data_IF_788627292806
#
_entry.id   IF_788627292806
#
_cell.length_a   1.000
_cell.length_b   1.000
_cell.length_c   1.000
_cell.angle_alpha   90.00
_cell.angle_beta   90.00
_cell.angle_gamma   90.00
#
_symmetry.space_group_name_H-M   'P 1'
#
loop_
_entity.id
_entity.type
_entity.pdbx_description
1 polymer ?
#
# COMPACT_ATOMS: atom_id res chain seq x y z
N UNK A 1 -0.12 -3.41 8.72
CA UNK A 1 0.41 -4.37 9.10
C UNK A 1 -0.48 -4.50 10.98
N UNK A 2 -0.92 -6.14 10.91
CA UNK A 2 -1.63 -6.33 11.93
C UNK A 2 -0.81 -7.54 12.65
N UNK A 3 -0.19 -7.09 13.96
CA UNK A 3 0.36 -8.24 15.12
C UNK A 3 -0.64 -8.82 15.77
N UNK A 4 -0.46 -9.91 16.03
CA UNK A 4 -1.75 -10.51 16.90
C UNK A 4 -0.72 -11.54 17.99
N UNK A 5 -1.15 -11.51 19.08
CA UNK A 5 -0.68 -12.62 20.13
C UNK A 5 -1.83 -13.32 20.78
N UNK A 6 -1.35 -14.58 20.83
CA UNK A 6 -2.41 -15.58 22.39
C UNK A 6 -1.86 -14.96 23.55
N UNK A 7 -2.77 -14.30 24.42
CA UNK A 7 -2.00 -14.02 25.80
C UNK A 7 -3.19 -14.41 26.99
N UNK A 8 -2.76 -14.71 28.02
CA UNK A 8 -3.91 -14.51 29.01
C UNK A 8 -3.66 -13.09 29.60
N UNK A 9 -3.34 -12.06 29.70
CA UNK A 9 -3.22 -11.10 30.29
C UNK A 9 -4.22 -10.39 29.39
N UNK A 10 -5.09 -9.04 30.13
CA UNK A 10 -5.75 -8.29 30.18
C UNK A 10 -4.45 -6.72 29.84
N UNK A 11 -4.80 -6.18 28.57
CA UNK A 11 -4.22 -5.06 28.27
C UNK A 11 -4.59 -3.67 28.27
N UNK A 12 -3.91 -2.86 29.06
CA UNK A 12 -4.41 -1.74 29.01
C UNK A 12 -4.50 -1.20 27.29
N UNK A 13 -5.00 -0.72 26.43
CA UNK A 13 -5.51 -0.77 25.60
C UNK A 13 -4.94 0.44 24.92
N UNK A 14 -4.93 1.36 25.94
CA UNK A 14 -4.63 2.94 25.34
C UNK A 14 -3.35 3.30 25.46
N UNK A 15 -2.22 2.48 26.24
CA UNK A 15 -1.06 2.28 26.95
C UNK A 15 -0.39 1.75 25.72
N UNK A 16 -1.29 0.73 25.31
CA UNK A 16 -0.54 -0.24 24.03
C UNK A 16 -0.10 0.78 22.94
N UNK A 17 -0.79 1.52 22.49
CA UNK A 17 -1.06 2.40 21.30
C UNK A 17 0.23 2.99 20.92
N UNK A 18 0.97 3.85 22.14
CA UNK A 18 2.12 4.14 22.29
C UNK A 18 2.99 3.48 23.13
N UNK A 19 3.45 2.12 23.87
CA UNK A 19 3.77 1.97 23.94
C UNK A 19 4.33 0.09 23.89
N UNK A 20 3.46 -0.05 22.39
CA UNK A 20 3.31 -1.35 21.95
C UNK A 20 4.43 -1.83 21.15
N UNK A 21 3.99 -3.27 20.51
CA UNK A 21 5.83 -3.15 19.66
C UNK A 21 5.78 -2.45 18.18
N UNK A 22 4.25 -2.11 17.96
CA UNK A 22 4.35 -1.39 16.79
C UNK A 22 4.84 0.35 16.75
N UNK A 23 4.47 0.71 18.09
CA UNK A 23 5.04 2.24 18.46
C UNK A 23 6.67 2.29 18.77
N UNK A 24 7.26 0.74 19.69
CA UNK A 24 8.73 1.05 19.25
C UNK A 24 9.75 0.74 17.94
N UNK A 25 8.71 0.37 16.97
CA UNK A 25 9.17 -0.28 15.77
C UNK A 25 8.97 0.83 14.80
N UNK A 26 7.52 1.42 14.92
CA UNK A 26 7.42 2.78 14.15
C UNK A 26 7.15 4.07 15.01
N UNK A 27 7.90 4.50 15.60
CA UNK A 27 7.57 5.96 16.82
C UNK A 27 6.38 6.78 15.86
N UNK A 28 5.91 7.54 17.34
CA UNK A 28 4.29 8.66 16.75
C UNK A 28 4.59 9.00 18.06
N UNK A 29 3.93 10.06 17.61
CA UNK A 29 3.92 11.23 18.91
C UNK A 29 2.67 10.54 19.64
N UNK A 30 3.10 10.39 21.22
CA UNK A 30 1.98 9.65 22.32
C UNK A 30 0.73 10.51 21.69
N UNK A 31 -0.69 9.95 21.78
CA UNK A 31 -1.32 10.32 21.36
C UNK A 31 -2.47 10.90 23.01
N UNK A 32 -2.79 12.32 22.93
CA UNK A 32 -3.26 12.85 24.00
C UNK A 32 -4.81 11.50 24.29
N UNK A 33 -4.79 11.70 25.72
CA UNK A 33 -6.03 10.63 26.17
C UNK A 33 -7.37 10.62 25.48
N UNK A 34 -7.56 12.05 25.14
CA UNK A 34 -9.07 12.68 24.51
C UNK A 34 -8.95 11.81 23.32
N UNK A 35 -7.91 11.92 22.42
CA UNK A 35 -8.42 11.55 21.51
C UNK A 35 -8.16 10.35 21.03
N UNK A 36 -8.18 9.47 21.74
CA UNK A 36 -8.31 7.87 21.85
C UNK A 36 -10.18 7.61 22.01
N UNK A 37 -10.19 7.05 21.07
CA UNK A 37 -11.76 6.62 20.55
C UNK A 37 -11.57 4.48 21.10
N UNK A 38 -12.85 4.49 21.48
CA UNK A 38 -13.01 3.17 21.91
C UNK A 38 -14.33 2.73 21.01
N UNK A 39 -13.88 1.00 20.63
CA UNK A 39 -14.56 0.36 19.67
C UNK A 39 -15.00 -1.06 20.17
N UNK A 40 -16.33 -0.82 20.07
CA UNK A 40 -16.65 -2.62 20.91
C UNK A 40 -17.09 -3.44 19.15
N UNK A 41 -16.43 -4.70 19.01
CA UNK A 41 -16.90 -5.53 17.76
C UNK A 41 -17.63 -6.66 18.18
N UNK A 42 -18.36 -7.00 17.80
CA UNK A 42 -19.27 -8.40 18.53
C UNK A 42 -18.67 -9.45 18.56
N UNK A 43 -18.52 -10.09 19.27
CA UNK A 43 -17.97 -11.64 19.33
C UNK A 43 -18.29 -12.46 18.23
N UNK A 44 -19.30 -12.63 18.22
CA UNK A 44 -19.97 -13.60 16.60
C UNK A 44 -19.52 -12.70 15.22
N UNK A 45 -18.37 -13.79 14.71
CA UNK A 45 -18.49 -13.07 13.31
C UNK A 45 -19.69 -13.08 12.51
N UNK A 46 -20.80 -13.92 12.40
CA UNK A 46 -21.66 -13.47 11.75
C UNK A 46 -22.58 -12.22 12.20
N UNK A 47 -22.71 -11.76 13.37
CA UNK A 47 -23.34 -10.73 13.92
C UNK A 47 -22.24 -9.28 13.58
N UNK A 48 -20.57 -9.26 14.12
CA UNK A 48 -20.05 -8.65 13.34
C UNK A 48 -20.22 -7.95 11.57
N UNK A 49 -20.39 -9.45 10.83
CA UNK A 49 -20.32 -8.88 9.39
C UNK A 49 -21.43 -8.17 8.80
N UNK A 50 -22.75 -8.63 9.69
CA UNK A 50 -23.99 -8.16 9.56
C UNK A 50 -24.60 -6.53 10.12
N UNK A 51 -23.99 -6.59 11.48
CA UNK A 51 -24.59 -5.07 12.23
C UNK A 51 -23.54 -4.35 12.18
N UNK A 52 -22.02 -4.81 12.21
CA UNK A 52 -21.16 -4.04 12.85
C UNK A 52 -20.69 -2.58 11.72
N UNK A 53 -21.38 -1.16 12.25
CA UNK A 53 -20.80 0.15 11.81
C UNK A 53 -21.57 0.07 10.39
N UNK A 54 -23.17 -0.39 10.73
CA UNK A 54 -23.86 -0.82 9.28
C UNK A 54 -24.58 0.62 9.48
N UNK A 55 -25.04 1.09 9.93
CA UNK A 55 -25.51 2.85 10.02
C UNK A 55 -23.81 3.88 9.85
N UNK A 56 -22.49 3.68 9.61
CA UNK A 56 -22.02 4.02 9.93
C UNK A 56 -21.54 5.11 8.47
N UNK A 57 -21.37 6.12 8.28
CA UNK A 57 -20.78 6.87 7.03
C UNK A 57 -19.50 6.57 7.16
N UNK A 58 -18.67 6.48 7.88
CA UNK A 58 -17.17 6.74 8.05
C UNK A 58 -16.82 5.24 9.06
N UNK A 59 -15.53 4.87 8.65
CA UNK A 59 -15.25 3.71 9.59
C UNK A 59 -14.93 4.27 10.90
N UNK A 60 -15.11 3.20 12.04
CA UNK A 60 -14.85 3.91 13.23
C UNK A 60 -13.34 3.49 13.71
N UNK A 61 -12.46 2.67 13.09
CA UNK A 61 -11.04 2.98 13.00
C UNK A 61 -10.32 3.93 12.02
N UNK A 62 -9.32 4.29 13.14
CA UNK A 62 -8.52 5.27 12.63
C UNK A 62 -6.74 4.69 12.39
N UNK A 63 -5.68 5.57 12.09
CA UNK A 63 -4.21 5.31 11.65
C UNK A 63 -4.12 4.23 12.57
N UNK A 64 -4.06 4.30 13.33
CA UNK A 64 -3.29 3.20 14.40
C UNK A 64 -4.38 2.88 15.78
N UNK A 65 -3.88 1.62 16.07
CA UNK A 65 -5.12 1.49 17.52
C UNK A 65 -4.07 -0.33 17.93
N UNK A 66 -5.07 -1.07 19.20
CA UNK A 66 -4.71 -1.66 20.06
C UNK A 66 -6.27 -2.33 19.89
N UNK A 67 -6.36 -3.85 19.98
CA UNK A 67 -7.53 -4.73 20.26
C UNK A 67 -7.07 -5.98 20.93
N UNK A 68 -8.22 -6.05 21.81
CA UNK A 68 -8.26 -7.27 22.84
C UNK A 68 -9.27 -7.84 22.94
N UNK A 69 -9.98 -8.89 22.83
CA UNK A 69 -11.16 -9.64 22.85
C UNK A 69 -12.41 -8.63 22.44
N UNK A 70 -12.33 -8.15 21.00
CA UNK A 70 -12.94 -7.04 20.71
C UNK A 70 -12.94 -5.88 20.78
N UNK A 71 -12.71 -5.58 22.75
CA UNK A 71 -12.45 -4.24 22.70
C UNK A 71 -11.21 -3.82 21.79
N UNK A 72 -11.36 -2.39 21.09
CA UNK A 72 -10.49 -1.86 20.17
C UNK A 72 -10.54 -0.12 21.03
N UNK A 73 -9.06 0.02 20.65
CA UNK A 73 -8.44 1.68 20.99
C UNK A 73 -8.01 1.78 20.14
N UNK A 74 -8.55 3.20 19.54
CA UNK A 74 -7.74 3.71 17.72
C UNK A 74 -7.85 4.99 18.20
N UNK A 75 -6.93 5.81 17.60
CA UNK A 75 -6.77 7.18 17.55
C UNK A 75 -6.41 7.57 16.43
N UNK A 76 -6.21 9.00 15.63
CA UNK A 76 -5.13 9.47 14.61
C UNK A 76 -3.60 9.70 15.19
N UNK A 77 -2.53 9.31 14.35
CA UNK A 77 -1.42 9.54 14.68
C UNK A 77 -0.50 10.06 14.06
N UNK A 78 0.29 10.79 14.73
CA UNK A 78 1.67 11.43 13.93
C UNK A 78 2.80 10.75 14.03
N UNK A 79 3.46 10.20 12.59
CA UNK A 79 4.78 9.60 12.85
C UNK A 79 6.03 10.46 13.69
N UNK A 80 7.03 9.72 14.33
CA UNK A 80 7.74 10.58 15.24
C UNK A 80 9.09 10.20 14.27
N UNK A 81 9.35 10.67 13.21
CA UNK A 81 10.48 9.96 11.96
C UNK A 81 10.78 11.32 11.78
N UNK A 82 12.01 11.33 12.31
CA UNK A 82 13.73 11.90 11.95
C UNK A 82 14.52 11.40 10.67
N UNK A 83 14.21 10.31 10.09
CA UNK A 83 14.96 9.55 9.60
C UNK A 83 15.05 10.00 7.85
N UNK A 84 15.98 9.35 6.58
CA UNK A 84 15.55 9.70 5.48
C UNK A 84 14.39 9.29 4.91
N UNK A 85 13.47 10.14 3.90
CA UNK A 85 12.37 9.56 3.23
C UNK A 85 12.55 9.38 2.26
N UNK A 86 12.02 8.30 0.92
CA UNK A 86 12.30 8.24 0.34
C UNK A 86 11.51 8.92 -0.73
N UNK A 87 10.96 8.95 -2.05
CA UNK A 87 10.52 9.20 -3.45
C UNK A 87 10.54 8.04 -4.14
N UNK A 88 9.37 8.09 -4.96
CA UNK A 88 9.54 7.57 -6.26
C UNK A 88 10.79 7.59 -7.17
N UNK A 89 10.91 8.96 -7.35
CA UNK A 89 12.23 9.61 -8.24
C UNK A 89 13.82 9.17 -7.56
N UNK A 90 14.46 8.46 -5.91
CA UNK A 90 14.95 7.95 -5.46
C UNK A 90 15.22 6.46 -5.78
N UNK A 91 14.74 5.87 -6.96
CA UNK A 91 14.79 4.31 -6.93
C UNK A 91 15.05 3.94 -8.05
N UNK A 92 14.39 5.43 -9.29
CA UNK A 92 15.03 5.63 -10.63
C UNK A 92 16.07 4.52 -10.75
N UNK A 93 16.47 4.37 -11.97
CA UNK A 93 17.79 3.87 -12.71
C UNK A 93 17.90 4.74 -13.76
N UNK A 94 18.83 5.10 -14.57
CA UNK A 94 19.70 5.80 -15.34
C UNK A 94 18.72 5.60 -16.50
N UNK A 95 18.59 6.64 -17.26
CA UNK A 95 17.29 6.20 -18.46
C UNK A 95 18.42 5.52 -19.79
N UNK A 96 19.37 5.63 -19.77
CA UNK A 96 20.48 4.62 -20.38
C UNK A 96 20.46 3.64 -20.13
N UNK A 97 19.91 2.66 -18.56
CA UNK A 97 20.12 1.12 -18.43
C UNK A 97 18.50 1.06 -18.66
N UNK A 98 17.31 2.39 -19.28
CA UNK A 98 16.13 1.11 -19.52
C UNK A 98 16.17 0.92 -20.97
N UNK A 99 15.53 -0.58 -21.04
CA UNK A 99 15.16 -1.06 -22.71
C UNK A 99 14.18 -0.01 -23.10
N UNK A 100 14.25 -0.05 -23.94
CA UNK A 100 13.25 0.71 -25.18
C UNK A 100 11.75 -0.55 -25.32
N UNK A 101 11.43 -1.33 -25.05
CA UNK A 101 10.30 -2.21 -24.57
C UNK A 101 9.21 -1.19 -23.11
N UNK A 102 10.59 -0.83 -22.38
CA UNK A 102 9.66 0.09 -21.31
C UNK A 102 8.84 1.15 -21.64
N UNK A 103 9.49 1.54 -22.36
CA UNK A 103 8.80 3.32 -23.09
C UNK A 103 7.46 2.81 -23.70
N UNK A 104 6.58 3.97 -23.40
CA UNK A 104 5.03 3.61 -24.13
C UNK A 104 5.25 4.52 -24.88
N UNK A 105 4.80 4.11 -26.24
CA UNK A 105 4.57 4.27 -27.82
C UNK A 105 3.67 5.44 -27.54
N UNK A 106 3.75 6.63 -28.12
CA UNK A 106 2.52 7.69 -28.04
C UNK A 106 1.46 7.31 -28.86
N UNK A 107 1.19 6.11 -29.76
CA UNK A 107 0.22 5.71 -29.95
C UNK A 107 -0.80 5.11 -29.49
N UNK A 108 0.13 4.49 -28.15
CA UNK A 108 -0.61 4.24 -26.71
C UNK A 108 -0.92 4.95 -25.47
N UNK A 109 -0.65 6.39 -25.57
CA UNK A 109 -0.69 6.92 -24.61
C UNK A 109 -2.50 7.62 -24.45
N UNK A 110 -3.08 7.64 -25.45
CA UNK A 110 -4.17 7.68 -25.11
C UNK A 110 -5.09 6.33 -24.26
N UNK A 111 -4.32 5.22 -24.28
CA UNK A 111 -5.56 4.17 -23.89
C UNK A 111 -4.81 4.27 -22.33
N UNK A 112 -3.60 5.08 -22.16
CA UNK A 112 -3.58 5.36 -20.77
C UNK A 112 -3.84 5.98 -19.73
N UNK A 113 -4.44 7.26 -20.48
CA UNK A 113 -4.91 8.14 -19.84
C UNK A 113 -5.96 7.56 -19.62
N UNK A 114 -6.95 7.62 -20.24
CA UNK A 114 -8.20 6.27 -20.17
C UNK A 114 -7.85 5.72 -19.09
N UNK A 115 -7.96 4.86 -18.66
CA UNK A 115 -7.58 3.94 -17.51
C UNK A 115 -7.02 4.85 -16.51
N UNK A 116 -6.62 5.54 -16.40
CA UNK A 116 -5.75 6.29 -15.41
C UNK A 116 -7.15 7.45 -14.91
N UNK A 117 -7.56 8.21 -16.41
CA UNK A 117 -8.82 8.88 -15.46
C UNK A 117 -10.19 8.28 -14.56
N UNK A 118 -11.01 9.40 -14.58
CA UNK A 118 -12.17 8.93 -13.64
C UNK A 118 -12.56 8.55 -14.68
N UNK A 119 -13.87 7.74 -14.86
CA UNK A 119 -15.24 7.12 -15.27
C UNK A 119 -16.15 6.76 -14.74
N UNK A 120 -17.24 6.80 -15.18
CA UNK A 120 -18.49 6.26 -14.76
C UNK A 120 -19.50 6.00 -15.76
N UNK A 121 -19.77 4.63 -15.93
CA UNK A 121 -20.04 4.14 -17.26
C UNK A 121 -21.25 3.10 -16.44
N UNK A 122 -22.00 2.90 -17.52
CA UNK A 122 -22.88 1.55 -17.27
C UNK A 122 -22.07 0.36 -17.77
N UNK A 123 -22.01 -0.66 -16.76
CA UNK A 123 -21.55 -1.78 -17.45
C UNK A 123 -22.59 -3.68 -16.79
N UNK A 124 -22.69 -4.04 -17.85
CA UNK A 124 -23.55 -5.43 -17.85
C UNK A 124 -22.29 -6.52 -17.43
N UNK A 125 -23.59 -7.00 -16.27
CA UNK A 125 -22.73 -8.79 -16.25
C UNK A 125 -23.29 -9.57 -17.10
N UNK A 126 -22.33 -10.03 -17.61
CA UNK A 126 -22.22 -10.63 -19.04
C UNK A 126 -23.05 -12.13 -18.47
N UNK A 127 -23.08 -12.58 -17.46
CA UNK A 127 -23.88 -13.69 -16.99
C UNK A 127 -24.85 -13.40 -16.28
N UNK A 128 -25.45 -12.90 -15.48
CA UNK A 128 -26.77 -12.41 -14.69
C UNK A 128 -27.66 -11.42 -15.76
N UNK A 129 -26.89 -10.53 -16.73
CA UNK A 129 -28.11 -9.70 -17.75
C UNK A 129 -27.83 -8.07 -16.79
N UNK A 130 -27.57 -8.22 -15.50
CA UNK A 130 -28.16 -6.84 -14.73
C UNK A 130 -26.76 -5.81 -14.90
N UNK A 131 -27.75 -3.98 -15.29
CA UNK A 131 -26.82 -3.67 -15.63
C UNK A 131 -26.53 -2.79 -14.48
N UNK A 132 -25.16 -2.35 -14.10
CA UNK A 132 -24.66 -1.94 -12.92
C UNK A 132 -24.08 -0.47 -13.15
N UNK A 133 -24.03 0.54 -12.45
CA UNK A 133 -23.04 1.70 -12.43
C UNK A 133 -21.93 1.52 -12.37
N UNK A 134 -20.69 1.33 -13.40
CA UNK A 134 -19.82 1.05 -12.48
C UNK A 134 -18.79 2.91 -12.70
N UNK A 135 -18.23 3.15 -11.51
CA UNK A 135 -17.74 4.52 -11.14
C UNK A 135 -16.38 3.95 -11.27
N UNK A 136 -15.29 4.86 -10.92
CA UNK A 136 -13.67 4.87 -10.52
C UNK A 136 -13.36 6.70 -10.61
N UNK A 137 -12.48 6.98 -9.58
CA UNK A 137 -11.87 7.87 -9.74
C UNK A 137 -10.72 8.07 -10.68
N UNK A 138 -10.00 9.26 -10.96
CA UNK A 138 -8.64 9.57 -11.39
C UNK A 138 -7.34 8.69 -10.29
N UNK A 139 -6.75 9.26 -11.25
CA UNK A 139 -4.94 8.84 -10.35
C UNK A 139 -4.24 9.67 -11.07
N UNK A 140 -2.95 9.69 -10.26
CA UNK A 140 -1.66 10.51 -10.84
C UNK A 140 -1.27 10.04 -12.16
N UNK A 141 -0.87 10.46 -13.25
CA UNK A 141 -0.79 10.29 -14.50
C UNK A 141 -0.23 11.23 -15.62
N UNK A 142 1.34 11.89 -15.59
CA UNK A 142 2.43 10.14 -15.02
C UNK A 142 2.31 10.03 -13.43
N UNK A 143 2.91 9.43 -12.88
CA UNK A 143 3.20 9.27 -11.14
C UNK A 143 4.56 10.13 -10.65
N UNK A 144 3.79 10.81 -9.82
CA UNK A 144 4.79 12.04 -9.17
C UNK A 144 6.15 11.36 -8.44
N UNK A 145 7.08 11.75 -9.39
CA UNK A 145 8.76 11.77 -8.68
C UNK A 145 9.16 12.83 -7.29
N UNK A 146 8.14 13.56 -7.32
CA UNK A 146 8.48 14.40 -5.88
C UNK A 146 7.51 13.47 -4.52
N UNK A 147 6.86 12.12 -4.32
CA UNK A 147 5.87 11.51 -3.72
C UNK A 147 6.23 10.57 -3.64
N UNK A 148 5.77 9.55 -2.10
CA UNK A 148 6.25 8.03 -1.63
C UNK A 148 5.02 7.59 -3.17
N UNK A 149 6.14 6.87 -3.71
CA UNK A 149 5.22 5.75 -4.58
C UNK A 149 4.12 4.92 -3.90
N UNK A 150 2.90 4.70 -5.30
CA UNK A 150 2.21 3.94 -4.49
C UNK A 150 2.40 2.57 -4.59
N UNK A 151 1.40 1.43 -4.20
CA UNK A 151 1.52 0.08 -4.11
C UNK A 151 1.59 -0.23 -5.12
N UNK A 152 2.88 -0.89 -5.11
CA UNK A 152 2.99 -1.84 -6.56
C UNK A 152 2.12 -2.84 -6.64
N UNK A 153 1.49 -2.99 -7.78
CA UNK A 153 0.60 -4.37 -7.95
C UNK A 153 1.28 -5.79 -8.70
N UNK A 154 0.77 -6.64 -8.73
CA UNK A 154 1.27 -8.16 -9.42
C UNK A 154 1.47 -7.64 -10.56
N UNK A 155 0.92 -7.11 -11.75
CA UNK A 155 0.30 -6.86 -12.71
C UNK A 155 1.20 -6.02 -13.29
N UNK A 156 2.69 -5.10 -12.62
CA UNK A 156 3.57 -4.32 -13.61
C UNK A 156 4.50 -4.53 -14.71
N UNK A 157 4.66 -5.79 -14.58
CA UNK A 157 6.00 -6.01 -15.45
C UNK A 157 5.12 -6.32 -17.09
N UNK A 158 4.16 -6.07 -17.15
CA UNK A 158 3.64 -6.61 -18.76
C UNK A 158 3.53 -5.17 -19.54
N UNK A 159 3.56 -5.23 -20.75
CA UNK A 159 3.57 -3.77 -22.10
C UNK A 159 2.58 -2.85 -21.55
N UNK A 160 1.06 -3.74 -21.78
CA UNK A 160 -0.27 -3.52 -22.36
C UNK A 160 -0.48 -2.43 -21.08
N UNK A 161 -1.59 -1.19 -21.39
CA UNK A 161 -2.04 -0.33 -20.76
C UNK A 161 -2.66 -0.58 -19.77
N UNK A 162 -2.66 -0.37 -17.82
CA UNK A 162 -3.43 -0.81 -17.33
C UNK A 162 -2.97 0.65 -16.25
N UNK A 163 -4.48 0.70 -15.96
CA UNK A 163 -4.62 1.75 -14.14
C UNK A 163 -3.48 1.90 -13.52
N UNK A 164 -3.38 0.40 -13.15
CA UNK A 164 -2.43 0.24 -11.28
C UNK A 164 -1.01 0.41 -11.96
N UNK A 165 -0.59 0.52 -12.91
CA UNK A 165 0.59 0.24 -13.30
C UNK A 165 1.62 1.49 -12.96
N UNK A 166 2.84 1.49 -12.73
CA UNK A 166 3.34 2.67 -12.63
C UNK A 166 3.90 3.24 -13.90
N UNK A 167 3.71 4.65 -14.38
CA UNK A 167 4.07 5.40 -15.13
C UNK A 167 4.92 6.65 -15.03
N UNK A 168 5.68 6.59 -15.67
CA UNK A 168 6.64 8.43 -15.02
C UNK A 168 6.79 9.19 -16.69
N UNK A 169 7.52 10.44 -16.38
CA UNK A 169 7.89 11.15 -17.65
C UNK A 169 8.98 11.51 -17.57
N UNK A 170 9.96 10.73 -18.61
CA UNK A 170 11.31 11.35 -18.42
C UNK A 170 11.97 12.75 -18.40
N UNK A 171 13.45 13.19 -18.05
CA UNK A 171 13.40 14.38 -19.11
C UNK A 171 13.34 14.59 -19.92
N UNK A 172 13.25 13.96 -21.24
CA UNK A 172 13.32 14.35 -22.40
C UNK A 172 11.74 14.36 -22.94
N UNK A 173 11.15 13.89 -21.91
CA UNK A 173 9.52 13.94 -22.10
C UNK A 173 9.12 12.58 -22.70
N UNK A 174 9.27 11.53 -22.43
CA UNK A 174 8.84 10.63 -22.92
C UNK A 174 8.17 9.66 -21.43
N UNK A 175 7.60 8.58 -21.98
CA UNK A 175 6.58 7.99 -20.44
C UNK A 175 7.17 6.99 -21.38
N UNK A 176 7.40 6.29 -19.64
CA UNK A 176 8.07 4.71 -19.56
C UNK A 176 7.43 3.93 -18.87
N UNK A 177 7.22 2.94 -17.82
CA UNK A 177 7.15 2.32 -16.79
C UNK A 177 7.99 1.53 -15.95
N UNK A 178 7.70 1.34 -14.93
CA UNK A 178 9.26 1.18 -14.12
C UNK A 178 9.76 -0.40 -14.53
N UNK A 179 11.30 -0.34 -14.34
CA UNK A 179 11.79 -1.82 -15.13
C UNK A 179 11.83 -2.30 -13.63
N UNK A 180 12.30 -3.97 -13.71
CA UNK A 180 11.82 -4.73 -12.87
C UNK A 180 13.04 -4.38 -11.62
N UNK A 181 14.30 -3.88 -11.48
CA UNK A 181 15.43 -2.90 -10.87
C UNK A 181 14.43 -1.96 -9.80
N UNK A 182 13.82 -1.41 -10.58
CA UNK A 182 13.20 0.04 -9.49
C UNK A 182 12.45 -0.80 -8.84
N UNK A 183 11.05 -1.60 -8.99
CA UNK A 183 10.71 -2.51 -8.28
C UNK A 183 10.59 -3.40 -7.61
N UNK A 184 12.25 -3.87 -7.13
CA UNK A 184 12.99 -4.18 -6.39
C UNK A 184 13.33 -3.44 -5.01
N UNK A 185 13.87 -2.20 -5.56
CA UNK A 185 14.29 -0.89 -5.08
C UNK A 185 12.55 -0.38 -4.05
N UNK A 186 11.54 -0.31 -4.47
CA UNK A 186 10.66 0.01 -3.95
C UNK A 186 9.75 -1.04 -2.83
N UNK A 187 10.29 -1.80 -2.70
CA UNK A 187 10.12 -2.97 -2.08
C UNK A 187 11.28 -3.15 -0.81
N UNK A 188 12.48 -2.41 -1.26
CA UNK A 188 13.14 -2.53 -0.08
C UNK A 188 14.32 -3.45 -0.41
N UNK A 189 14.38 -4.23 -2.16
CA UNK A 189 15.74 -5.10 -1.90
C UNK A 189 16.80 -4.62 -2.79
N UNK A 190 17.95 -5.14 -2.69
CA UNK A 190 18.60 -4.50 -3.58
C UNK A 190 18.61 -5.08 -5.59
N UNK A 191 18.83 -4.08 -6.31
CA UNK A 191 18.80 -4.17 -7.78
C UNK A 191 19.10 -5.23 -8.14
N UNK A 192 18.12 -5.91 -9.11
CA UNK A 192 18.41 -7.38 -9.30
C UNK A 192 18.23 -8.36 -8.14
N UNK A 193 17.92 -8.18 -7.22
CA UNK A 193 17.11 -9.24 -6.18
C UNK A 193 16.15 -10.40 -6.90
N UNK A 194 15.80 -9.88 -7.95
CA UNK A 194 14.52 -10.75 -8.61
C UNK A 194 15.22 -11.27 -10.12
N UNK A 195 16.59 -10.72 -10.54
CA UNK A 195 16.78 -11.44 -11.47
C UNK A 195 17.56 -12.68 -11.40
N UNK A 196 16.69 -13.86 -11.01
CA UNK A 196 17.44 -15.29 -11.15
C UNK A 196 16.83 -16.00 -12.01
N UNK A 197 17.11 -15.16 -13.08
CA UNK A 197 16.59 -16.28 -14.67
C UNK A 197 14.56 -16.11 -15.24
N UNK A 198 13.77 -15.03 -13.96
CA UNK A 198 12.61 -15.21 -13.97
C UNK A 198 12.32 -14.10 -15.32
N UNK A 199 11.43 -13.91 -16.05
CA UNK A 199 10.78 -12.60 -16.74
C UNK A 199 10.48 -11.62 -16.12
N UNK A 200 10.33 -10.73 -16.47
CA UNK A 200 10.07 -9.12 -16.02
C UNK A 200 8.61 -9.42 -15.41
N UNK A 201 7.84 -10.06 -15.62
CA UNK A 201 6.41 -10.14 -15.46
C UNK A 201 6.40 -11.57 -14.64
N UNK A 202 7.08 -12.17 -14.12
CA UNK A 202 7.16 -12.80 -12.93
C UNK A 202 8.37 -11.83 -11.67
N UNK A 203 9.14 -11.43 -12.33
CA UNK A 203 9.78 -10.26 -11.33
C UNK A 203 8.93 -9.28 -10.52
N UNK A 204 8.34 -8.80 -11.61
CA UNK A 204 7.00 -7.30 -10.89
C UNK A 204 5.88 -8.60 -10.16
N UNK A 205 5.26 -9.43 -10.61
CA UNK A 205 4.68 -10.46 -9.64
C UNK A 205 5.18 -10.89 -8.49
N UNK A 206 6.21 -11.20 -8.04
CA UNK A 206 7.33 -11.31 -7.18
C UNK A 206 7.18 -9.82 -5.86
N UNK A 207 7.92 -8.86 -6.88
CA UNK A 207 7.72 -7.48 -6.05
C UNK A 207 6.07 -6.90 -5.73
N UNK A 208 5.13 -7.46 -6.72
CA UNK A 208 3.41 -6.84 -5.92
C UNK A 208 3.23 -7.78 -4.57
N UNK A 209 3.60 -9.05 -4.75
CA UNK A 209 3.86 -9.82 -3.44
C UNK A 209 4.31 -10.03 -2.03
N UNK A 210 5.23 -8.82 -2.69
CA UNK A 210 6.26 -8.82 -1.55
C UNK A 210 5.67 -7.60 -0.23
N UNK A 211 6.61 -7.98 0.88
CA UNK A 211 6.27 -7.03 1.94
C UNK A 211 7.53 -6.19 1.47
N UNK A 212 7.63 -4.99 2.08
CA UNK A 212 8.43 -3.70 1.79
C UNK A 212 9.25 -4.61 3.29
N UNK A 213 10.43 -4.76 2.78
CA UNK A 213 11.32 -5.22 3.56
C UNK A 213 11.97 -4.57 4.70
N UNK A 214 12.25 -3.13 4.75
CA UNK A 214 12.35 -2.37 6.10
C UNK A 214 11.33 -2.68 7.23
N UNK A 215 9.84 -3.16 6.89
CA UNK A 215 8.85 -2.63 7.67
C UNK A 215 9.10 -4.29 8.70
N UNK A 216 9.28 -5.64 8.32
CA UNK A 216 8.94 -6.61 8.66
C UNK A 216 10.40 -6.66 9.83
N UNK A 217 11.66 -5.79 9.07
CA UNK A 217 13.22 -5.97 9.66
C UNK A 217 12.89 -4.93 11.00
N UNK A 218 12.27 -3.55 10.62
CA UNK A 218 12.13 -2.88 12.02
C UNK A 218 11.47 -3.50 12.75
N UNK A 219 9.84 -4.00 12.58
CA UNK A 219 9.08 -5.32 14.06
C UNK A 219 10.12 -6.24 14.24
N UNK A 220 10.63 -6.62 13.57
CA UNK A 220 11.89 -7.86 13.91
C UNK A 220 12.73 -7.74 15.35
N UNK A 221 13.28 -6.54 15.10
CA UNK A 221 14.39 -5.82 15.77
C UNK A 221 13.77 -5.64 16.98
N UNK A 222 12.92 -5.21 17.35
CA UNK A 222 11.77 -4.97 18.33
C UNK A 222 11.58 -6.38 19.17
N UNK A 223 10.99 -6.94 18.28
CA UNK A 223 10.96 -8.87 19.03
C UNK A 223 11.93 -9.28 19.88
N UNK A 224 12.97 -8.82 18.92
CA UNK A 224 14.40 -9.52 19.22
C UNK A 224 15.23 -8.86 21.05
N UNK A 225 14.88 -7.77 20.89
CA UNK A 225 15.59 -6.90 22.38
C UNK A 225 14.05 -7.50 23.49
N UNK A 226 12.69 -8.11 23.20
CA UNK A 226 11.90 -8.71 24.39
C UNK A 226 12.20 -10.06 24.66
N UNK A 227 12.97 -10.52 23.95
CA UNK A 227 13.23 -12.02 24.45
C UNK A 227 14.81 -12.04 24.97
#
# INVERSE_FOLDING_TARGET
YILAYLTGEEWNLDARISQGLMAQAFPIDAPEAKMIQHVEIPADPYIATRDFNKDGKVSPFMDAGAMQDGHVATCKVTEAYEGTRRVLGDVLVDESDVPDEFYIEPSQLPKWEYLKGSKSEDRVNKKTGFTYKYSEGSMAFPDALDRPSRTILTGEGGRGASRFKHVIKTEEGRYRRLVPDELDQLQGFPRGWTNTGMSDGHRAFCMGNALVVGVPHAIGKVLAEVV
#
